data_IF_955368911279
#
_entry.id   IF_955368911279
#
_cell.length_a   1.000
_cell.length_b   1.000
_cell.length_c   1.000
_cell.angle_alpha   90.00
_cell.angle_beta   90.00
_cell.angle_gamma   90.00
#
_symmetry.space_group_name_H-M   'P 1'
#
loop_
_entity.id
_entity.type
_entity.pdbx_description
1 polymer ?
#
# COMPACT_ATOMS: atom_id res chain seq x y z
N UNK A 1 -16.47 -3.61 -8.30
CA UNK A 1 -15.44 -2.60 -8.40
C UNK A 1 -16.09 -1.72 -7.83
N UNK A 2 -14.91 -1.47 -6.92
CA UNK A 2 -15.05 -0.16 -6.26
C UNK A 2 -15.07 0.95 -6.54
N UNK A 3 -13.85 1.38 -7.35
CA UNK A 3 -13.42 2.24 -8.29
C UNK A 3 -13.99 2.44 -9.55
N UNK A 4 -14.08 3.24 -10.31
CA UNK A 4 -14.85 3.77 -11.60
C UNK A 4 -13.83 3.89 -12.56
N UNK A 5 -12.57 3.91 -12.12
CA UNK A 5 -11.19 4.08 -13.25
C UNK A 5 -10.20 3.17 -12.46
N UNK A 6 -9.02 3.36 -13.36
CA UNK A 6 -7.52 2.66 -13.24
C UNK A 6 -7.20 3.85 -11.66
N UNK A 7 -6.42 3.16 -10.91
CA UNK A 7 -5.87 3.66 -9.34
C UNK A 7 -4.91 4.19 -10.43
N UNK A 8 -4.78 5.32 -9.37
CA UNK A 8 -3.73 6.76 -9.63
C UNK A 8 -2.52 6.68 -8.41
N UNK A 9 -3.29 6.75 -7.64
CA UNK A 9 -2.64 6.55 -6.02
C UNK A 9 -3.10 5.40 -5.11
N UNK A 10 -1.66 5.45 -4.12
CA UNK A 10 -1.95 4.69 -3.04
C UNK A 10 -1.39 4.79 -1.97
N UNK A 11 -2.40 5.19 -0.90
CA UNK A 11 -1.65 5.51 0.09
C UNK A 11 -1.83 4.58 1.50
N UNK A 12 -0.61 4.31 2.35
CA UNK A 12 -0.50 3.26 3.09
C UNK A 12 -0.10 3.87 4.34
N UNK A 13 -0.79 3.97 5.02
CA UNK A 13 -0.65 4.48 6.85
C UNK A 13 -0.57 3.47 7.83
N UNK A 14 0.77 3.40 8.09
CA UNK A 14 1.18 2.53 9.41
C UNK A 14 1.20 2.81 10.31
N UNK A 15 0.16 2.84 11.49
CA UNK A 15 -0.87 3.27 12.57
C UNK A 15 0.17 2.75 13.71
N UNK A 16 0.51 2.82 14.48
CA UNK A 16 1.65 1.84 15.58
C UNK A 16 3.01 2.06 15.89
N UNK A 17 3.29 1.61 16.78
CA UNK A 17 4.84 1.77 17.55
C UNK A 17 5.59 0.50 16.43
N UNK A 18 6.06 0.55 15.11
CA UNK A 18 6.64 0.43 14.20
C UNK A 18 8.22 1.11 14.08
N UNK A 19 8.65 1.71 14.88
CA UNK A 19 9.91 2.35 14.88
C UNK A 19 11.18 1.17 14.55
N UNK A 20 11.77 1.79 13.71
CA UNK A 20 13.33 0.98 13.34
C UNK A 20 12.47 -0.53 12.78
N UNK A 21 11.50 -0.74 12.63
CA UNK A 21 10.82 -2.17 11.24
C UNK A 21 10.68 -1.51 9.96
N UNK A 22 11.37 -2.70 9.19
CA UNK A 22 11.18 -2.68 7.45
C UNK A 22 9.98 -3.06 7.62
N UNK A 23 9.26 -1.96 6.74
CA UNK A 23 7.18 -2.39 6.63
C UNK A 23 7.31 -2.58 5.04
N UNK A 24 8.41 -2.94 4.26
CA UNK A 24 8.42 -2.82 2.95
C UNK A 24 7.57 -4.11 2.57
N UNK A 25 7.44 -5.44 3.37
CA UNK A 25 7.12 -6.37 2.84
C UNK A 25 5.24 -6.79 3.02
N UNK A 26 5.03 -5.66 4.22
CA UNK A 26 3.70 -5.25 3.97
C UNK A 26 3.43 -3.97 3.05
N UNK A 27 3.86 -3.30 2.58
CA UNK A 27 3.51 -2.82 1.11
C UNK A 27 3.63 -3.74 0.39
N UNK A 28 4.62 -3.87 0.02
CA UNK A 28 4.62 -5.27 -1.09
C UNK A 28 3.42 -5.71 -1.20
N UNK A 29 3.12 -6.59 0.06
CA UNK A 29 1.49 -7.69 0.03
C UNK A 29 0.72 -6.63 -0.07
N UNK A 30 0.41 -5.99 0.06
CA UNK A 30 -0.46 -4.18 -0.42
C UNK A 30 -1.12 -4.58 -2.07
N UNK A 31 0.59 -4.32 -2.44
CA UNK A 31 0.21 -3.60 -3.98
C UNK A 31 0.29 -5.00 -4.16
N UNK A 32 0.83 -6.35 -4.45
CA UNK A 32 0.57 -7.73 -4.72
C UNK A 32 -1.10 -7.89 -4.61
N UNK A 33 -1.86 -7.28 -3.75
CA UNK A 33 -3.13 -8.06 -3.68
C UNK A 33 -4.26 -7.58 -4.64
N UNK A 34 -3.50 -5.76 -4.38
CA UNK A 34 -4.54 -4.89 -5.12
C UNK A 34 -4.26 -5.27 -6.22
N UNK A 35 -3.24 -5.05 -6.84
CA UNK A 35 -2.83 -5.12 -8.44
C UNK A 35 -3.45 -6.93 -9.23
N UNK A 36 -3.37 -7.83 -8.12
CA UNK A 36 -3.52 -9.14 -8.71
C UNK A 36 -4.96 -9.40 -9.37
N UNK A 37 -5.86 -8.63 -8.82
CA UNK A 37 -7.16 -9.17 -9.93
C UNK A 37 -7.29 -7.78 -11.33
N UNK A 38 -6.14 -7.06 -11.25
CA UNK A 38 -5.91 -5.94 -11.99
C UNK A 38 -4.98 -6.30 -13.18
N UNK A 39 -4.82 -7.38 -13.40
CA UNK A 39 -2.77 -7.96 -13.85
C UNK A 39 -3.07 -9.14 -14.36
N UNK A 40 -3.15 -9.42 -15.90
CA UNK A 40 -3.10 -10.23 -16.58
C UNK A 40 -1.87 -11.25 -16.33
N UNK A 41 -0.60 -10.75 -16.05
CA UNK A 41 0.41 -11.61 -15.90
C UNK A 41 1.03 -11.79 -14.38
N UNK A 42 1.63 -12.52 -13.62
CA UNK A 42 1.70 -12.29 -12.40
C UNK A 42 2.94 -11.78 -11.41
N UNK A 43 1.66 -11.29 -10.58
CA UNK A 43 2.21 -9.90 -9.30
C UNK A 43 2.28 -11.30 -8.53
N UNK A 44 3.69 -10.59 -7.78
CA UNK A 44 4.47 -11.06 -6.93
C UNK A 44 5.14 -10.07 -5.65
N UNK A 45 5.72 -10.89 -5.19
CA UNK A 45 6.11 -10.03 -4.13
C UNK A 45 7.63 -9.63 -4.31
N UNK A 46 8.16 -9.83 -5.33
CA UNK A 46 9.54 -8.67 -6.17
C UNK A 46 9.20 -8.19 -6.97
N UNK A 47 7.89 -7.98 -7.89
CA UNK A 47 8.01 -7.14 -8.93
C UNK A 47 6.63 -6.20 -8.49
N UNK A 48 6.33 -6.50 -7.72
CA UNK A 48 4.78 -5.87 -7.46
C UNK A 48 4.95 -4.21 -7.10
N UNK A 49 6.40 -3.58 -6.55
CA UNK A 49 6.92 -2.25 -6.39
C UNK A 49 6.99 -1.54 -8.13
N UNK A 50 7.11 -2.30 -8.33
CA UNK A 50 7.73 -2.03 -10.07
C UNK A 50 6.54 -1.95 -10.83
N UNK A 51 5.71 -2.83 -10.83
CA UNK A 51 4.67 -2.87 -11.61
C UNK A 51 4.12 -1.63 -11.03
N UNK A 52 3.83 -1.54 -10.07
CA UNK A 52 2.93 0.13 -9.38
C UNK A 52 3.69 1.24 -9.94
N UNK A 53 4.95 1.20 -10.24
CA UNK A 53 5.28 2.33 -10.62
C UNK A 53 5.15 2.42 -12.45
N UNK A 54 5.39 1.08 -12.92
CA UNK A 54 5.29 1.11 -14.36
C UNK A 54 4.06 1.25 -14.87
N UNK A 55 2.88 0.95 -14.10
CA UNK A 55 1.40 1.86 -14.61
C UNK A 55 0.92 2.87 -14.39
N UNK A 56 2.28 3.95 -13.35
CA UNK A 56 1.89 5.22 -12.50
C UNK A 56 0.79 5.53 -11.75
N UNK A 57 1.17 4.20 -10.75
CA UNK A 57 0.64 4.64 -9.33
C UNK A 57 1.72 5.08 -8.86
N UNK A 58 0.87 6.37 -8.13
CA UNK A 58 1.72 6.74 -7.16
C UNK A 58 1.79 5.87 -6.17
N UNK A 59 2.77 5.51 -5.25
CA UNK A 59 2.98 4.78 -3.93
C UNK A 59 3.24 5.77 -2.55
N UNK A 60 2.65 6.09 -1.50
CA UNK A 60 2.87 6.91 -0.67
C UNK A 60 2.96 6.18 0.68
N UNK A 61 3.98 5.67 1.74
CA UNK A 61 3.95 5.57 2.52
C UNK A 61 3.96 6.51 3.74
N UNK A 62 3.07 6.54 5.05
CA UNK A 62 3.07 7.13 6.19
C UNK A 62 3.30 6.47 7.18
N UNK A 63 4.27 6.98 8.06
CA UNK A 63 4.19 6.04 9.88
C UNK A 63 3.63 7.12 10.55
N UNK A 64 2.36 6.97 11.14
CA UNK A 64 2.08 7.20 12.68
C UNK A 64 1.59 6.81 13.46
N UNK A 65 3.58 7.15 14.26
CA UNK A 65 3.62 6.91 16.13
C UNK A 65 2.48 7.22 17.17
N UNK A 66 1.60 7.85 16.79
CA UNK A 66 0.23 8.25 17.52
C UNK A 66 -0.84 7.39 17.69
N UNK A 67 -1.12 6.67 18.58
CA UNK A 67 -2.55 5.99 19.14
C UNK A 67 -3.22 7.05 19.43
N UNK A 68 -4.02 7.76 18.17
CA UNK A 68 -5.06 8.02 18.43
C UNK A 68 -5.45 7.55 19.52
N UNK A 69 -5.56 7.71 20.63
CA UNK A 69 -6.83 7.46 21.72
C UNK A 69 -7.92 8.11 21.33
N UNK A 70 -8.76 7.54 20.51
CA UNK A 70 -10.09 8.05 20.46
C UNK A 70 -10.90 8.53 21.68
N UNK A 71 -10.28 9.92 22.27
CA UNK A 71 -11.13 10.15 23.19
C UNK A 71 -12.63 11.06 22.66
N UNK A 72 -13.50 9.97 22.22
CA UNK A 72 -14.81 10.58 22.36
C UNK A 72 -15.54 11.25 23.27
N UNK A 73 -15.54 12.65 23.03
CA UNK A 73 -16.46 13.06 24.33
C UNK A 73 -17.82 13.32 24.17
#
# INVERSE_FOLDING_TARGET
QLSQGPIKEVVIEYAGDFDDLDLSPVTTAVLKGLMTPMIKDDVNFVNAQILAKERGIKVTEAKITESEEYLNL
#
